data_IF_636349257095
#
_entry.id   IF_636349257095
#
_cell.length_a   1.000
_cell.length_b   1.000
_cell.length_c   1.000
_cell.angle_alpha   90.00
_cell.angle_beta   90.00
_cell.angle_gamma   90.00
#
_symmetry.space_group_name_H-M   'P 1'
#
loop_
_entity.id
_entity.type
_entity.pdbx_description
1 polymer ?
#
# COMPACT_ATOMS: atom_id res chain seq x y z
N UNK A 1 2.53 -16.14 -16.07
CA UNK A 1 2.66 -15.40 -16.83
C UNK A 1 3.42 -14.42 -15.36
N UNK A 2 3.44 -14.75 -13.95
CA UNK A 2 4.06 -14.56 -13.23
C UNK A 2 5.63 -14.41 -12.85
N UNK A 3 6.26 -15.62 -13.77
CA UNK A 3 8.06 -15.79 -13.62
C UNK A 3 8.48 -14.67 -15.05
N UNK A 4 7.02 -13.63 -15.10
CA UNK A 4 8.09 -12.26 -16.42
C UNK A 4 8.17 -11.59 -15.41
N UNK A 5 7.37 -11.20 -13.92
CA UNK A 5 6.95 -10.13 -13.23
C UNK A 5 9.17 -9.58 -12.28
N UNK A 6 9.36 -8.86 -13.84
CA UNK A 6 10.84 -8.70 -13.21
C UNK A 6 11.42 -7.50 -12.88
N UNK A 7 10.10 -6.25 -12.73
CA UNK A 7 10.41 -5.00 -12.78
C UNK A 7 8.87 -4.37 -11.90
N UNK A 8 9.13 -3.01 -11.88
CA UNK A 8 7.80 -2.39 -11.40
C UNK A 8 6.80 -1.78 -12.74
N UNK A 9 7.41 -1.55 -13.62
CA UNK A 9 6.72 -0.94 -14.88
C UNK A 9 5.64 -2.41 -14.91
N UNK A 10 6.39 -3.40 -15.16
CA UNK A 10 5.06 -4.47 -15.22
C UNK A 10 4.11 -4.82 -14.65
N UNK A 11 4.61 -4.81 -13.61
CA UNK A 11 3.50 -4.68 -12.44
C UNK A 11 2.32 -3.83 -12.44
N UNK A 12 2.70 -2.81 -12.49
CA UNK A 12 1.81 -1.43 -12.78
C UNK A 12 0.71 -1.09 -13.91
N UNK A 13 2.04 -2.06 -14.93
CA UNK A 13 0.78 -2.45 -16.44
C UNK A 13 0.22 -3.05 -16.65
N UNK A 14 -0.32 -4.17 -15.39
CA UNK A 14 -0.62 -5.50 -15.68
C UNK A 14 -2.31 -5.06 -14.96
N UNK A 15 -1.66 -4.43 -13.85
CA UNK A 15 -3.02 -4.25 -12.59
C UNK A 15 -4.23 -3.55 -13.10
N UNK A 16 -4.07 -2.65 -13.81
CA UNK A 16 -5.39 -2.26 -14.66
C UNK A 16 -5.80 -3.17 -15.49
N UNK A 17 -5.36 -3.74 -16.55
CA UNK A 17 -5.82 -4.69 -17.29
C UNK A 17 -6.58 -6.18 -16.55
N UNK A 18 -6.02 -6.80 -15.17
CA UNK A 18 -6.80 -7.15 -14.84
C UNK A 18 -8.17 -7.21 -13.93
N UNK A 19 -7.90 -6.12 -13.41
CA UNK A 19 -9.20 -5.80 -12.84
C UNK A 19 -10.06 -5.69 -14.46
N UNK A 20 -10.09 -4.47 -14.99
CA UNK A 20 -11.05 -4.19 -16.28
C UNK A 20 -11.50 -5.80 -16.92
N UNK A 21 -10.76 -6.68 -17.06
CA UNK A 21 -10.92 -8.04 -17.53
C UNK A 21 -11.80 -8.82 -16.54
N UNK A 22 -12.33 -8.31 -15.66
CA UNK A 22 -12.77 -8.87 -14.21
C UNK A 22 -14.20 -8.86 -14.88
N UNK A 23 -14.84 -9.85 -14.98
CA UNK A 23 -15.97 -9.89 -14.47
C UNK A 23 -16.36 -9.79 -13.27
N UNK A 24 -17.47 -9.07 -12.47
CA UNK A 24 -17.67 -8.94 -10.65
C UNK A 24 -18.06 -10.32 -10.36
N UNK A 25 -18.55 -11.32 -11.04
CA UNK A 25 -18.05 -12.91 -10.87
C UNK A 25 -17.22 -13.24 -10.44
N UNK A 26 -15.92 -12.79 -11.04
CA UNK A 26 -14.30 -13.00 -10.92
C UNK A 26 -14.09 -12.41 -9.79
N UNK A 27 -14.16 -11.48 -9.24
CA UNK A 27 -13.50 -10.14 -8.25
C UNK A 27 -13.39 -11.33 -7.27
N UNK A 28 -14.29 -12.31 -6.35
CA UNK A 28 -13.70 -13.33 -5.51
C UNK A 28 -12.32 -13.63 -5.59
N UNK A 29 -12.21 -14.33 -7.21
CA UNK A 29 -11.48 -15.11 -7.58
C UNK A 29 -9.88 -14.55 -7.43
N UNK A 30 -10.18 -12.98 -7.74
CA UNK A 30 -9.00 -12.27 -7.95
C UNK A 30 -8.40 -11.70 -6.59
N UNK A 31 -9.06 -11.17 -5.84
CA UNK A 31 -8.71 -11.28 -4.79
C UNK A 31 -7.86 -11.61 -3.71
N UNK A 32 -8.02 -13.41 -4.31
CA UNK A 32 -7.98 -14.72 -3.59
C UNK A 32 -6.22 -14.77 -3.90
N UNK A 33 -6.30 -14.28 -5.36
CA UNK A 33 -4.95 -14.35 -5.94
C UNK A 33 -3.96 -13.08 -5.57
N UNK A 34 -4.71 -12.06 -5.06
CA UNK A 34 -3.75 -10.87 -4.92
C UNK A 34 -3.33 -11.19 -3.25
N UNK A 35 -4.01 -11.84 -2.48
CA UNK A 35 -3.49 -12.15 -1.08
C UNK A 35 -2.63 -13.40 -1.51
N UNK A 36 -2.91 -14.63 -2.08
CA UNK A 36 -1.64 -15.48 -2.38
C UNK A 36 -0.31 -14.87 -2.94
N UNK A 37 -0.61 -13.70 -3.68
CA UNK A 37 0.72 -13.14 -4.30
C UNK A 37 1.69 -12.13 -3.45
N UNK A 38 1.09 -11.61 -2.32
CA UNK A 38 1.73 -10.77 -1.52
C UNK A 38 2.21 -11.48 -0.53
N UNK A 39 2.04 -12.97 -0.42
CA UNK A 39 2.82 -13.90 0.10
C UNK A 39 3.85 -14.67 -0.55
N UNK A 40 4.73 -14.24 -1.72
CA UNK A 40 5.28 -15.19 -3.10
C UNK A 40 7.01 -14.59 -2.16
N UNK A 41 7.73 -15.16 -2.49
CA UNK A 41 9.29 -14.71 -2.19
C UNK A 41 9.34 -13.98 -3.18
N UNK A 42 8.99 -13.69 -4.17
CA UNK A 42 9.56 -12.75 -5.19
C UNK A 42 8.63 -11.15 -5.14
N UNK A 43 9.48 -10.02 -5.25
CA UNK A 43 9.28 -8.91 -4.96
C UNK A 43 8.25 -8.29 -5.82
N UNK A 44 8.30 -8.91 -6.97
CA UNK A 44 7.57 -7.62 -7.95
C UNK A 44 6.04 -9.13 -7.82
N UNK A 45 5.96 -9.94 -7.60
CA UNK A 45 4.75 -10.79 -7.32
C UNK A 45 4.05 -10.00 -5.70
N UNK A 46 5.01 -9.91 -4.68
CA UNK A 46 4.25 -8.95 -3.94
C UNK A 46 3.53 -7.77 -4.21
N UNK A 47 4.54 -6.97 -5.11
CA UNK A 47 4.22 -5.66 -5.49
C UNK A 47 3.04 -6.03 -6.52
N UNK A 48 2.91 -6.58 -7.24
CA UNK A 48 1.49 -6.78 -8.12
C UNK A 48 0.28 -6.95 -7.22
N UNK A 49 0.29 -7.88 -6.38
CA UNK A 49 -0.79 -8.27 -5.19
C UNK A 49 -1.01 -7.35 -4.81
N UNK A 50 -0.10 -6.46 -4.05
CA UNK A 50 -0.76 -5.41 -3.63
C UNK A 50 -1.29 -3.85 -4.30
N UNK A 51 -0.46 -3.78 -5.83
CA UNK A 51 -1.43 -2.58 -6.84
C UNK A 51 -2.85 -2.97 -7.52
N UNK A 52 -2.65 -4.52 -7.85
CA UNK A 52 -4.28 -4.90 -7.87
C UNK A 52 -4.81 -5.26 -7.13
N UNK A 53 -4.80 -5.23 -5.89
CA UNK A 53 -5.56 -5.49 -4.62
C UNK A 53 -5.83 -3.96 -4.81
N UNK A 54 -5.25 -2.49 -4.70
CA UNK A 54 -5.56 -1.30 -4.79
C UNK A 54 -6.88 -1.05 -5.73
N UNK A 55 -6.78 -2.06 -6.60
CA UNK A 55 -8.19 -1.31 -7.82
C UNK A 55 -9.67 -1.81 -7.33
N UNK A 56 -9.47 -2.78 -6.27
CA UNK A 56 -10.54 -3.24 -5.56
C UNK A 56 -11.49 -2.64 -4.34
N UNK A 57 -10.66 -1.09 -4.17
CA UNK A 57 -10.86 -0.41 -3.34
C UNK A 57 -11.77 0.41 -3.26
N UNK A 58 -12.56 0.68 -4.50
CA UNK A 58 -13.74 1.58 -5.02
C UNK A 58 -15.15 0.18 -5.32
N UNK A 59 -14.50 -0.74 -4.69
CA UNK A 59 -15.63 -2.06 -5.54
C UNK A 59 -16.09 -2.66 -4.31
N UNK A 60 -17.20 -3.42 -4.69
CA UNK A 60 -18.08 -3.84 -3.15
C UNK A 60 -17.43 -4.99 -3.25
N UNK A 61 -16.06 -5.69 -3.18
CA UNK A 61 -15.15 -6.49 -3.04
C UNK A 61 -14.03 -5.66 -1.77
N UNK A 62 -13.81 -4.36 -1.49
CA UNK A 62 -13.60 -4.19 -0.63
C UNK A 62 -14.17 -4.67 1.35
N UNK A 63 -12.52 -4.73 1.42
CA UNK A 63 -12.69 -5.37 2.60
C UNK A 63 -12.39 -4.73 3.79
N UNK A 64 -12.20 -4.20 5.21
CA UNK A 64 -10.87 -3.71 6.01
C UNK A 64 -9.85 -4.34 6.21
N UNK A 65 -9.76 -5.74 6.37
CA UNK A 65 -8.82 -6.97 6.36
C UNK A 65 -7.91 -7.11 5.12
N UNK A 66 -8.55 -5.95 4.26
CA UNK A 66 -7.51 -6.05 2.99
C UNK A 66 -6.41 -5.23 3.20
N UNK A 67 -6.53 -4.05 4.44
CA UNK A 67 -5.42 -3.04 4.89
C UNK A 67 -4.75 -3.93 6.18
N UNK A 68 -5.13 -4.61 6.67
CA UNK A 68 -4.09 -5.60 7.83
C UNK A 68 -3.35 -6.41 6.51
N UNK A 69 -3.56 -7.08 5.38
CA UNK A 69 -3.01 -7.77 4.97
C UNK A 69 -2.21 -6.88 4.07
N UNK A 70 -2.18 -5.84 3.72
CA UNK A 70 -1.34 -5.07 3.19
C UNK A 70 -0.36 -4.65 3.75
N UNK A 71 -0.87 -4.00 5.22
CA UNK A 71 0.16 -3.82 6.53
C UNK A 71 1.05 -4.88 6.71
N UNK A 72 0.75 -5.83 6.90
CA UNK A 72 1.48 -6.85 7.01
C UNK A 72 3.30 -7.00 5.78
N UNK A 73 3.23 -6.38 4.91
CA UNK A 73 4.00 -6.11 4.12
C UNK A 73 4.95 -4.55 4.41
N UNK A 74 4.15 -3.83 5.35
CA UNK A 74 4.93 -2.39 5.26
C UNK A 74 6.25 -2.51 6.24
N UNK A 75 6.68 -3.72 6.74
CA UNK A 75 8.11 -3.67 7.33
C UNK A 75 9.04 -4.37 6.56
N UNK A 76 8.89 -4.74 5.03
CA UNK A 76 9.19 -5.69 3.93
C UNK A 76 10.99 -4.49 3.84
N UNK A 77 12.45 -4.98 4.09
CA UNK A 77 13.21 -4.83 3.15
C UNK A 77 13.32 -4.48 2.02
N UNK A 78 12.24 -4.60 1.22
CA UNK A 78 12.31 -4.80 -0.32
C UNK A 78 11.62 -2.76 -0.43
N UNK A 79 12.44 -2.11 -1.18
CA UNK A 79 11.81 -0.98 -0.95
C UNK A 79 10.54 -1.05 -2.51
N UNK A 80 10.71 -1.56 -2.90
CA UNK A 80 9.54 -1.57 -4.09
C UNK A 80 7.87 -2.16 -3.57
N UNK A 81 8.04 -2.68 -2.21
CA UNK A 81 6.99 -3.28 -1.82
C UNK A 81 6.51 -2.45 -0.67
N UNK A 82 7.32 -1.63 -0.34
CA UNK A 82 7.01 -0.67 0.97
C UNK A 82 6.47 0.75 0.01
N UNK A 83 7.13 0.63 -1.36
CA UNK A 83 6.13 2.11 -1.82
C UNK A 83 5.09 1.82 -2.61
N UNK A 84 4.86 0.05 -2.98
CA UNK A 84 3.30 -0.03 -2.94
C UNK A 84 2.47 -0.32 -2.05
N UNK A 85 2.83 -0.54 -1.09
CA UNK A 85 1.91 -0.60 0.36
C UNK A 85 1.81 0.67 0.50
N UNK A 86 2.78 1.66 0.48
CA UNK A 86 2.41 3.13 1.23
C UNK A 86 1.39 3.58 -0.04
N UNK A 87 1.42 3.79 -1.08
CA UNK A 87 0.75 3.36 -2.23
C UNK A 87 -1.14 3.36 -2.45
N UNK A 88 -0.91 2.49 -1.68
CA UNK A 88 -2.15 1.18 -1.60
C UNK A 88 -2.52 2.36 -0.35
N UNK A 89 -2.09 2.64 0.59
CA UNK A 89 -2.88 3.57 1.90
C UNK A 89 -3.34 4.95 1.53
N UNK A 90 -2.50 5.31 0.66
CA UNK A 90 -2.45 6.71 -0.04
C UNK A 90 -3.64 6.46 -1.12
N UNK A 91 -4.47 5.72 -1.61
CA UNK A 91 -5.04 5.19 -2.23
C UNK A 91 -6.36 5.27 -1.48
N UNK A 92 -6.29 4.49 -0.31
CA UNK A 92 -7.52 3.71 0.49
C UNK A 92 -8.07 4.86 1.50
N UNK A 93 -7.10 5.81 1.69
CA UNK A 93 -7.68 6.92 2.63
C UNK A 93 -8.45 7.81 1.64
N UNK A 94 -8.11 7.58 0.40
CA UNK A 94 -9.16 8.89 -0.83
C UNK A 94 -10.83 7.98 -1.03
N UNK A 95 -10.62 6.66 -0.89
CA UNK A 95 -11.46 5.51 -1.13
C UNK A 95 -12.41 5.31 0.21
N UNK A 96 -11.81 5.25 1.24
CA UNK A 96 -11.86 4.40 2.31
C UNK A 96 -11.96 4.69 3.30
N UNK A 97 -11.88 6.34 3.49
CA UNK A 97 -11.11 7.25 4.74
C UNK A 97 -11.21 6.47 5.74
N UNK A 98 -12.48 6.46 6.10
CA UNK A 98 -12.69 5.91 7.78
C UNK A 98 -12.20 5.04 8.38
N UNK A 99 -11.99 3.48 7.01
CA UNK A 99 -11.23 2.42 7.43
C UNK A 99 -9.55 2.23 7.30
N UNK A 100 -9.14 3.66 6.45
CA UNK A 100 -7.96 3.74 6.48
C UNK A 100 -7.02 4.94 7.24
N UNK A 101 -7.70 5.70 7.83
CA UNK A 101 -7.49 6.63 8.46
C UNK A 101 -6.43 6.37 9.75
N UNK A 102 -7.42 5.06 10.93
CA UNK A 102 -5.83 4.79 11.86
C UNK A 102 -5.56 4.27 11.39
N UNK A 103 -4.58 3.82 10.01
CA UNK A 103 -3.39 3.26 9.67
C UNK A 103 -2.38 4.52 9.65
N UNK A 104 -3.00 5.45 9.64
CA UNK A 104 -1.79 6.45 9.70
C UNK A 104 -1.33 6.99 10.82
N UNK A 105 -1.03 6.33 11.88
CA UNK A 105 -0.46 6.13 13.02
C UNK A 105 0.70 5.54 12.86
N UNK A 106 1.96 5.54 13.89
CA UNK A 106 2.94 4.79 14.02
C UNK A 106 2.52 3.62 14.39
N UNK A 107 3.11 2.50 13.81
CA UNK A 107 2.68 0.92 14.52
C UNK A 107 3.39 0.55 15.85
N UNK A 108 2.36 0.36 16.59
CA UNK A 108 2.93 0.12 18.37
C UNK A 108 4.23 -0.95 18.13
N UNK A 109 5.20 -0.35 19.37
CA UNK A 109 6.39 -1.50 19.52
C UNK A 109 6.23 -2.57 20.09
N UNK A 110 4.88 -2.83 21.08
CA UNK A 110 4.51 -3.71 21.65
C UNK A 110 4.19 -4.94 21.47
N UNK A 111 3.90 -4.93 19.88
CA UNK A 111 4.08 -6.23 20.11
C UNK A 111 2.08 -6.85 19.69
N UNK A 112 1.52 -5.68 20.44
CA UNK A 112 -0.27 -5.96 20.56
C UNK A 112 -0.52 -5.95 19.20
N UNK A 113 -1.10 -7.24 18.41
CA UNK A 113 -1.66 -7.73 17.48
C UNK A 113 -2.91 -6.88 17.19
N UNK A 114 -3.28 -5.51 16.50
CA UNK A 114 -4.38 -5.49 16.34
C UNK A 114 -4.76 -3.67 16.60
N UNK A 115 -3.48 -3.18 16.98
CA UNK A 115 -3.76 -1.82 16.72
C UNK A 115 -3.05 -1.81 15.17
N UNK A 116 -4.21 -0.93 14.68
CA UNK A 116 -3.80 -0.31 13.34
C UNK A 116 -2.30 0.54 13.31
N UNK A 117 -1.53 0.55 12.11
CA UNK A 117 -0.48 1.40 11.98
C UNK A 117 0.26 0.91 10.94
N UNK A 118 1.57 1.61 10.89
CA UNK A 118 2.21 1.55 9.92
C UNK A 118 3.77 1.85 10.28
N UNK A 119 4.49 1.13 10.02
CA UNK A 119 6.27 1.34 10.53
C UNK A 119 6.87 2.51 9.66
N UNK A 120 7.68 3.26 10.76
CA UNK A 120 7.90 4.71 10.56
C UNK A 120 8.33 5.35 8.90
N UNK A 121 8.89 4.29 8.26
CA UNK A 121 9.95 4.18 7.02
C UNK A 121 8.15 4.55 6.12
N UNK A 122 7.60 3.61 6.18
CA UNK A 122 6.14 3.20 5.18
C UNK A 122 5.34 4.52 5.36
N UNK A 123 4.94 4.83 7.14
CA UNK A 123 3.77 5.90 7.04
C UNK A 123 4.78 6.82 6.93
N UNK A 124 5.84 7.11 6.83
CA UNK A 124 6.36 8.46 5.80
C UNK A 124 6.22 8.72 4.45
N UNK A 125 6.26 7.41 3.66
CA UNK A 125 5.95 7.17 2.44
C UNK A 125 4.79 7.61 2.24
N UNK A 126 3.71 6.90 2.78
CA UNK A 126 2.28 7.04 2.90
C UNK A 126 1.68 8.62 2.69
N UNK A 127 1.95 9.15 4.09
CA UNK A 127 1.57 10.74 4.45
C UNK A 127 2.05 11.04 3.09
N UNK A 128 3.34 11.02 2.34
CA UNK A 128 4.18 11.98 1.63
C UNK A 128 3.42 11.88 0.09
N UNK A 129 2.56 10.48 -0.13
CA UNK A 129 1.66 10.03 -1.50
C UNK A 129 0.34 10.90 -1.63
N UNK A 130 0.15 10.80 0.11
CA UNK A 130 -1.32 11.21 0.55
C UNK A 130 -1.93 12.91 0.28
N UNK A 131 -0.32 13.32 0.65
CA UNK A 131 -0.38 15.16 1.05
C UNK A 131 -0.41 15.35 -0.63
N UNK A 132 0.68 14.46 -1.37
CA UNK A 132 1.08 15.21 -2.99
C UNK A 132 -0.21 14.74 -3.54
N UNK A 133 -1.72 13.69 -3.30
CA UNK A 133 -2.89 13.54 -3.80
C UNK A 133 -3.72 14.93 -3.81
N UNK A 134 -4.27 14.77 -5.16
CA UNK A 134 -5.26 16.14 -5.78
C UNK A 134 -6.77 15.69 -4.46
N UNK A 135 -6.82 14.60 -4.38
CA UNK A 135 -7.93 13.82 -3.90
C UNK A 135 -8.82 13.80 -2.09
N UNK A 136 -7.34 14.24 -1.47
CA UNK A 136 -7.22 14.27 0.04
C UNK A 136 -7.44 15.71 0.24
N UNK A 137 -8.64 15.90 1.05
CA UNK A 137 -8.96 17.60 1.54
C UNK A 137 -7.93 18.09 2.22
N UNK A 138 -7.74 19.44 1.83
CA UNK A 138 -6.62 20.43 2.71
C UNK A 138 -6.49 20.09 3.89
N UNK A 139 -7.70 20.32 4.72
CA UNK A 139 -8.25 19.87 6.10
C UNK A 139 -6.91 18.71 6.69
N UNK A 140 -7.47 17.25 6.09
CA UNK A 140 -6.95 16.49 6.15
C UNK A 140 -5.60 16.43 5.76
N UNK A 141 -4.86 16.87 4.90
CA UNK A 141 -3.43 17.46 4.60
C UNK A 141 -2.89 17.69 5.69
N UNK A 142 -3.78 19.11 6.48
CA UNK A 142 -2.76 19.39 7.23
C UNK A 142 -2.14 18.77 8.73
N UNK A 143 -3.14 17.91 8.89
CA UNK A 143 -2.97 16.68 10.00
C UNK A 143 -1.99 15.43 9.73
N UNK A 144 -2.09 15.48 8.52
CA UNK A 144 -1.33 14.63 7.76
C UNK A 144 0.02 15.27 7.63
N UNK A 145 0.34 16.49 7.77
CA UNK A 145 1.51 17.55 7.67
C UNK A 145 2.27 17.53 9.23
N UNK A 146 1.07 17.48 10.31
CA UNK A 146 1.63 17.62 11.61
C UNK A 146 2.33 15.90 12.21
N UNK A 147 1.42 14.94 11.38
CA UNK A 147 2.20 13.59 11.28
C UNK A 147 3.61 13.11 11.23
N UNK A 148 3.41 13.64 9.70
CA UNK A 148 4.55 14.01 8.61
C UNK A 148 5.80 14.52 9.63
N UNK A 149 5.70 15.54 10.43
CA UNK A 149 6.40 16.21 10.94
C UNK A 149 7.36 15.58 12.29
N UNK A 150 6.43 14.81 12.80
CA UNK A 150 7.19 13.62 13.93
C UNK A 150 7.93 12.80 13.65
N UNK A 151 7.50 12.23 12.41
CA UNK A 151 8.25 10.70 12.16
C UNK A 151 9.62 10.93 11.71
N UNK A 152 10.93 10.37 12.27
CA UNK A 152 12.04 10.35 11.87
C UNK A 152 11.85 10.69 10.65
N UNK A 153 13.57 11.07 10.10
CA UNK A 153 13.87 11.69 8.70
C UNK A 153 14.60 10.05 8.54
N UNK A 154 13.61 9.66 7.02
CA UNK A 154 14.87 8.40 6.89
C UNK A 154 16.45 8.88 6.42
N UNK A 155 16.76 8.08 6.81
CA UNK A 155 18.66 8.39 6.73
C UNK A 155 18.97 8.39 5.07
N UNK A 156 19.45 9.38 4.95
CA UNK A 156 19.81 10.08 3.36
C UNK A 156 20.55 8.80 3.09
N UNK A 157 19.91 7.94 1.79
CA UNK A 157 20.76 7.31 1.15
C UNK A 157 22.09 8.12 0.44
N UNK A 158 23.46 7.50 0.98
CA UNK A 158 24.51 8.14 1.09
C UNK A 158 25.01 7.70 -0.57
N UNK A 159 24.21 8.61 -1.62
CA UNK A 159 24.74 8.28 -2.92
C UNK A 159 26.26 7.91 -2.87
N UNK A 160 26.62 6.32 -3.04
CA UNK A 160 27.30 6.06 -3.42
C UNK A 160 27.72 6.24 -4.97
N UNK A 161 28.57 6.86 -5.50
CA UNK A 161 29.17 7.43 -6.80
C UNK A 161 29.94 6.33 -7.00
N UNK A 162 29.30 5.55 -8.16
CA UNK A 162 30.37 4.77 -8.83
C UNK A 162 29.77 4.96 -10.30
#
# INVERSE_FOLDING_TARGET
FLPYMTNWTLTDAVSPACVKGSKAANLPQLERSCLGWMVDDRVYVQRLGVVVLMSLLSTESFSPEHLQAVAALAGSDEYYVRVAVAWYFAEALTRQERAALPWFALADSSGTTGSPGLPAVTLRMAVTKAIESRRVPDGLKAELRQIRSTLPRSPQRCRKNK
#
